data_IF_699235836477
#
_entry.id   IF_699235836477
#
_cell.length_a   1.000
_cell.length_b   1.000
_cell.length_c   1.000
_cell.angle_alpha   90.00
_cell.angle_beta   90.00
_cell.angle_gamma   90.00
#
_symmetry.space_group_name_H-M   'P 1'
#
loop_
_entity.id
_entity.type
_entity.pdbx_description
1 polymer ?
#
# COMPACT_ATOMS: atom_id res chain seq x y z
N UNK A 1 -8.80 5.53 -24.74
CA UNK A 1 -7.80 5.82 -23.61
C UNK A 1 -7.63 4.91 -22.52
N UNK A 2 -6.77 4.75 -22.13
CA UNK A 2 -6.68 3.77 -21.05
C UNK A 2 -6.62 4.76 -20.30
N UNK A 3 -7.51 4.76 -19.29
CA UNK A 3 -7.34 5.87 -18.14
C UNK A 3 -5.48 5.62 -17.39
N UNK A 4 -4.66 5.88 -17.16
CA UNK A 4 -4.12 5.60 -16.40
C UNK A 4 -4.26 5.70 -14.22
N UNK A 5 -5.12 3.96 -14.80
CA UNK A 5 -5.35 3.18 -13.36
C UNK A 5 -4.13 3.25 -12.92
N UNK A 6 -3.26 3.72 -11.94
CA UNK A 6 -1.99 3.64 -10.88
C UNK A 6 -2.71 2.86 -9.86
N UNK A 7 -2.41 1.13 -9.53
CA UNK A 7 -2.71 0.49 -8.59
C UNK A 7 -2.10 1.07 -7.61
N UNK A 8 -2.95 1.30 -6.36
CA UNK A 8 -2.47 1.80 -5.37
C UNK A 8 -2.78 0.36 -4.41
N UNK A 9 -2.20 0.50 -3.03
CA UNK A 9 -2.82 0.31 -1.75
C UNK A 9 -2.80 1.02 -0.57
N UNK A 10 -4.19 0.75 0.13
CA UNK A 10 -3.86 1.35 1.20
C UNK A 10 -3.04 1.81 2.01
N UNK A 11 -2.27 2.63 2.73
CA UNK A 11 -1.22 3.03 3.38
C UNK A 11 -1.93 2.14 4.78
N UNK A 12 -1.21 1.23 5.19
CA UNK A 12 -1.37 0.16 6.71
C UNK A 12 -1.18 1.39 7.63
N UNK A 13 0.13 2.41 7.58
CA UNK A 13 0.56 2.47 8.46
C UNK A 13 -0.52 4.31 9.22
N UNK A 14 -1.35 4.65 8.15
CA UNK A 14 -1.89 6.08 8.55
C UNK A 14 -2.91 5.55 8.07
N UNK A 15 -3.58 4.21 7.92
CA UNK A 15 -5.10 3.77 6.97
C UNK A 15 -5.30 4.49 6.54
N UNK A 16 -4.66 5.07 5.18
CA UNK A 16 -5.02 6.21 4.26
C UNK A 16 -5.74 7.75 4.99
N UNK A 17 -5.36 8.10 6.09
CA UNK A 17 -5.77 9.70 6.41
C UNK A 17 -4.51 9.76 5.51
N UNK A 18 -3.38 9.73 5.08
CA UNK A 18 -2.15 10.45 5.38
C UNK A 18 -1.30 11.29 6.65
N UNK A 19 -1.67 11.02 7.34
CA UNK A 19 -1.40 11.17 8.75
C UNK A 19 -1.28 10.12 9.86
N UNK A 20 -0.10 10.32 11.07
CA UNK A 20 -0.13 9.26 11.77
C UNK A 20 -0.46 10.29 13.19
N UNK A 21 -1.36 9.69 14.01
CA UNK A 21 -2.09 10.57 15.16
C UNK A 21 -1.06 9.88 16.80
N UNK A 22 0.14 10.53 17.08
CA UNK A 22 0.26 9.87 18.61
C UNK A 22 -0.45 10.59 19.89
N UNK A 23 -0.62 9.53 20.86
CA UNK A 23 -1.48 10.47 22.08
C UNK A 23 0.15 10.56 22.77
N UNK A 24 0.27 11.62 23.75
CA UNK A 24 1.63 11.55 24.32
C UNK A 24 1.04 11.61 25.89
N UNK A 25 2.23 11.42 26.93
CA UNK A 25 1.90 11.16 28.10
C UNK A 25 1.39 12.70 28.38
N UNK A 26 -0.28 12.79 29.68
CA UNK A 26 -0.57 13.89 29.64
C UNK A 26 -1.74 14.11 28.76
N UNK A 27 -2.16 13.29 27.39
CA UNK A 27 -3.32 13.56 26.89
C UNK A 27 -2.95 14.38 25.38
N UNK A 28 -2.00 14.98 25.66
CA UNK A 28 -1.65 15.93 24.02
C UNK A 28 -1.67 14.54 23.27
N UNK A 29 -2.18 15.37 21.95
CA UNK A 29 -2.21 14.38 20.76
C UNK A 29 -0.78 15.42 19.58
N UNK A 30 0.02 14.29 18.72
CA UNK A 30 0.74 14.99 18.08
C UNK A 30 0.45 14.33 16.85
N UNK A 31 0.34 15.28 15.73
CA UNK A 31 -0.27 14.93 14.64
C UNK A 31 0.68 14.94 13.30
N UNK A 32 1.20 14.08 12.60
CA UNK A 32 2.34 13.66 11.61
C UNK A 32 1.98 13.32 10.51
N UNK A 33 2.30 14.32 9.46
CA UNK A 33 2.62 13.67 8.08
C UNK A 33 2.93 12.02 8.05
N UNK A 34 2.31 11.27 7.83
CA UNK A 34 2.92 9.61 7.66
C UNK A 34 3.85 9.68 6.67
N UNK A 35 5.22 9.32 6.97
CA UNK A 35 6.37 9.28 6.29
C UNK A 35 6.30 8.30 5.45
N UNK A 36 5.91 6.86 5.67
CA UNK A 36 5.41 5.74 4.84
C UNK A 36 4.73 5.72 3.52
N UNK A 37 4.29 7.18 3.58
CA UNK A 37 3.09 7.61 2.23
C UNK A 37 3.42 8.57 1.89
N UNK A 38 4.50 9.66 2.14
CA UNK A 38 4.40 10.77 2.42
C UNK A 38 3.07 11.99 2.29
N UNK A 39 2.42 11.05 3.11
CA UNK A 39 0.91 12.17 3.25
C UNK A 39 -0.36 11.61 2.01
N UNK A 40 0.51 11.13 1.25
CA UNK A 40 -0.71 10.50 0.17
C UNK A 40 -1.75 9.69 0.73
N UNK A 41 -1.59 9.18 1.41
CA UNK A 41 -2.30 7.84 1.99
C UNK A 41 -2.62 6.85 1.32
N UNK A 42 -1.63 6.39 0.21
CA UNK A 42 -1.39 5.01 -0.60
C UNK A 42 -0.25 5.06 -0.59
N UNK A 43 -0.02 3.85 -1.20
CA UNK A 43 1.19 3.35 -1.53
C UNK A 43 1.18 2.52 -2.63
N UNK A 44 2.19 2.73 -3.78
CA UNK A 44 2.25 2.16 -5.30
C UNK A 44 1.66 0.63 -4.61
N UNK A 45 1.45 -0.10 -5.35
CA UNK A 45 2.17 -1.64 -5.48
C UNK A 45 3.52 -1.84 -6.13
N UNK A 46 4.15 -2.40 -4.91
CA UNK A 46 5.45 -2.80 -5.39
C UNK A 46 5.46 -4.15 -6.17
N UNK A 47 4.31 -4.93 -6.46
CA UNK A 47 4.38 -6.14 -7.26
C UNK A 47 4.09 -5.64 -8.68
N UNK A 48 3.11 -4.38 -8.97
CA UNK A 48 2.62 -4.66 -10.15
C UNK A 48 3.38 -3.09 -10.63
N UNK A 49 3.84 -2.58 -9.99
CA UNK A 49 4.45 -1.39 -9.82
C UNK A 49 3.23 -0.09 -10.49
N UNK A 50 2.09 -0.20 -10.47
CA UNK A 50 1.12 0.77 -9.66
C UNK A 50 0.06 -0.11 -11.91
N UNK A 51 0.84 -0.77 -12.10
CA UNK A 51 0.41 -1.61 -14.02
C UNK A 51 -0.60 -2.11 -13.59
N UNK A 52 -1.26 -2.85 -12.55
CA UNK A 52 -2.54 -4.12 -12.39
C UNK A 52 -2.09 -5.12 -13.19
N UNK A 53 -0.72 -5.58 -13.73
CA UNK A 53 -0.39 -6.39 -14.64
C UNK A 53 0.37 -7.39 -13.32
N UNK A 54 0.02 -8.46 -13.28
CA UNK A 54 0.90 -9.38 -12.41
C UNK A 54 1.66 -10.34 -13.64
N UNK A 55 2.95 -10.38 -13.65
CA UNK A 55 3.35 -11.50 -14.99
C UNK A 55 3.42 -12.44 -14.69
N UNK A 56 3.20 -13.46 -15.86
CA UNK A 56 2.39 -14.68 -15.50
C UNK A 56 3.50 -15.84 -15.00
N UNK A 57 4.80 -15.06 -14.94
CA UNK A 57 6.05 -15.99 -14.16
C UNK A 57 5.22 -16.14 -12.77
N UNK A 58 4.84 -15.22 -12.09
CA UNK A 58 4.20 -15.13 -10.74
C UNK A 58 2.94 -15.52 -10.30
N UNK A 59 2.09 -16.09 -11.63
CA UNK A 59 0.85 -17.00 -11.16
C UNK A 59 1.59 -18.15 -10.80
N UNK A 60 0.52 -18.65 -9.78
CA UNK A 60 1.19 -19.75 -8.96
C UNK A 60 1.07 -21.22 -9.75
N UNK A 61 2.79 -21.58 -9.92
CA UNK A 61 2.64 -22.60 -10.41
C UNK A 61 1.71 -23.61 -9.78
N UNK A 62 1.27 -24.31 -10.41
CA UNK A 62 0.17 -25.66 -10.32
C UNK A 62 1.18 -26.61 -9.84
N UNK A 63 1.45 -26.49 -8.70
CA UNK A 63 1.79 -27.80 -7.80
C UNK A 63 1.03 -29.17 -8.61
N UNK A 64 2.03 -29.89 -9.42
CA UNK A 64 1.63 -31.01 -9.78
C UNK A 64 2.22 -32.22 -8.47
N UNK A 65 1.07 -32.20 -7.62
CA UNK A 65 1.30 -33.35 -7.12
C UNK A 65 1.72 -34.53 -8.00
N UNK A 66 2.72 -35.37 -7.75
CA UNK A 66 3.62 -36.28 -8.47
C UNK A 66 3.10 -37.66 -7.69
N UNK A 67 2.28 -38.44 -8.08
CA UNK A 67 2.03 -39.96 -6.97
C UNK A 67 2.82 -40.57 -6.57
#
# INVERSE_FOLDING_TARGET
MVENVVIVERCRFCMGTGNVTVELSGGEKEVSRCINCEGVGSLTCTTCQGTGIQPRYLDRREFKDED
#
